data_IF_446825837702
#
_entry.id   IF_446825837702
#
_cell.length_a   1.000
_cell.length_b   1.000
_cell.length_c   1.000
_cell.angle_alpha   90.00
_cell.angle_beta   90.00
_cell.angle_gamma   90.00
#
_symmetry.space_group_name_H-M   'P 1'
#
loop_
_entity.id
_entity.type
_entity.pdbx_description
1 polymer ?
#
# COMPACT_ATOMS: atom_id res chain seq x y z
N UNK A 1 3.97 -19.59 -35.02
CA UNK A 1 4.47 -20.28 -34.16
C UNK A 1 3.34 -21.24 -33.22
N UNK A 2 3.95 -22.64 -33.09
CA UNK A 2 3.12 -23.65 -32.15
C UNK A 2 3.11 -22.88 -30.52
N UNK A 3 1.74 -23.96 -29.61
CA UNK A 3 1.72 -23.49 -28.90
C UNK A 3 2.64 -23.66 -27.76
N UNK A 4 3.54 -23.39 -26.87
CA UNK A 4 4.85 -23.69 -25.87
C UNK A 4 4.35 -24.64 -24.90
N UNK A 5 5.70 -25.22 -24.20
CA UNK A 5 5.20 -25.86 -22.78
C UNK A 5 4.94 -24.84 -21.74
N UNK A 6 5.41 -23.87 -21.81
CA UNK A 6 4.75 -22.73 -20.87
C UNK A 6 3.69 -22.31 -21.00
N UNK A 7 2.67 -21.86 -22.19
CA UNK A 7 1.62 -22.04 -22.44
C UNK A 7 0.51 -23.16 -21.92
N UNK A 8 1.26 -24.15 -22.34
CA UNK A 8 0.35 -25.30 -21.75
C UNK A 8 0.20 -25.12 -20.28
N UNK A 9 1.25 -25.17 -19.79
CA UNK A 9 1.24 -25.54 -18.70
C UNK A 9 0.46 -24.24 -17.43
N UNK A 10 0.38 -22.89 -18.18
CA UNK A 10 0.08 -21.48 -17.92
C UNK A 10 -1.76 -22.32 -18.08
N UNK A 11 -1.95 -22.45 -18.98
CA UNK A 11 -3.36 -22.81 -19.53
C UNK A 11 -4.02 -24.19 -18.50
N UNK A 12 -3.27 -24.82 -17.44
CA UNK A 12 -3.66 -25.73 -17.12
C UNK A 12 -3.36 -25.98 -15.58
N UNK A 13 -2.56 -24.85 -15.14
CA UNK A 13 -2.44 -23.97 -13.84
C UNK A 13 -1.41 -24.67 -13.44
N UNK A 14 -0.42 -25.45 -13.87
CA UNK A 14 0.60 -26.59 -13.47
C UNK A 14 1.81 -25.15 -13.13
N UNK A 15 1.85 -25.17 -11.89
CA UNK A 15 2.61 -23.89 -11.45
C UNK A 15 3.57 -24.19 -11.50
N UNK A 16 4.41 -25.39 -11.28
CA UNK A 16 5.53 -25.92 -11.44
C UNK A 16 6.29 -26.42 -12.79
N UNK A 17 5.04 -26.59 -13.76
CA UNK A 17 5.80 -26.49 -15.32
C UNK A 17 5.80 -24.94 -15.51
N UNK A 18 4.77 -24.26 -14.86
CA UNK A 18 5.50 -22.64 -15.31
C UNK A 18 6.31 -22.29 -14.51
N UNK A 19 6.69 -22.40 -13.82
CA UNK A 19 8.46 -22.15 -13.21
C UNK A 19 9.96 -22.94 -14.08
N UNK A 20 9.45 -24.31 -14.35
CA UNK A 20 10.47 -25.23 -15.45
C UNK A 20 10.52 -24.21 -16.94
N UNK A 21 9.79 -23.42 -16.80
CA UNK A 21 9.38 -22.89 -18.03
C UNK A 21 9.62 -21.73 -18.74
N UNK A 22 9.89 -20.98 -17.47
CA UNK A 22 10.16 -19.65 -17.78
C UNK A 22 11.30 -18.78 -18.73
N UNK A 23 11.93 -19.22 -19.65
CA UNK A 23 12.73 -19.67 -20.67
C UNK A 23 11.89 -18.76 -22.15
N UNK A 24 10.57 -19.42 -21.47
CA UNK A 24 9.83 -19.21 -22.85
C UNK A 24 9.11 -17.70 -22.84
N UNK A 25 9.04 -17.28 -21.82
CA UNK A 25 8.52 -16.15 -21.22
C UNK A 25 8.20 -15.17 -22.28
N UNK A 26 7.29 -14.80 -23.19
CA UNK A 26 7.00 -13.31 -24.49
C UNK A 26 6.99 -14.13 -25.54
N UNK A 27 6.49 -15.57 -25.86
CA UNK A 27 6.79 -15.94 -26.98
C UNK A 27 5.16 -16.17 -26.92
N UNK A 28 4.64 -16.28 -28.24
CA UNK A 28 3.45 -16.37 -28.50
C UNK A 28 3.05 -17.18 -29.67
N UNK A 29 1.65 -17.46 -29.42
CA UNK A 29 1.06 -18.77 -30.18
C UNK A 29 0.65 -18.46 -31.90
N UNK A 30 0.26 -18.86 -32.45
CA UNK A 30 -0.21 -18.50 -34.21
C UNK A 30 -1.49 -17.45 -33.91
N UNK A 31 -2.19 -17.43 -32.25
CA UNK A 31 -3.01 -16.26 -32.80
C UNK A 31 -2.19 -15.02 -32.08
N UNK A 32 -1.27 -14.69 -31.67
CA UNK A 32 -0.88 -13.85 -30.75
C UNK A 32 -0.69 -13.95 -29.38
N UNK A 33 -0.95 -15.16 -28.94
CA UNK A 33 -1.33 -15.11 -27.40
C UNK A 33 -0.06 -15.78 -26.61
N UNK A 34 -0.06 -15.36 -25.41
CA UNK A 34 1.10 -15.55 -24.32
C UNK A 34 0.11 -16.52 -23.24
N UNK A 35 1.71 -16.84 -22.76
CA UNK A 35 1.24 -18.15 -21.56
C UNK A 35 0.48 -17.56 -20.32
N UNK A 36 0.59 -16.16 -20.26
CA UNK A 36 -0.28 -15.01 -19.07
C UNK A 36 -1.97 -14.93 -19.37
N UNK A 37 -2.13 -14.80 -20.83
CA UNK A 37 -3.25 -14.89 -22.01
C UNK A 37 -4.31 -16.11 -21.39
N UNK A 38 -3.35 -17.33 -21.63
CA UNK A 38 -3.85 -18.48 -21.03
C UNK A 38 -4.38 -18.98 -20.09
N UNK A 39 -3.18 -18.12 -18.75
CA UNK A 39 -3.58 -18.13 -17.29
C UNK A 39 -4.75 -17.43 -17.33
N UNK A 40 -5.17 -16.30 -17.25
CA UNK A 40 -6.07 -15.06 -17.71
C UNK A 40 -7.75 -15.92 -18.25
N UNK A 41 -7.16 -16.67 -18.86
CA UNK A 41 -8.68 -17.10 -20.13
C UNK A 41 -8.94 -18.55 -18.65
N UNK A 42 -8.29 -18.85 -17.94
CA UNK A 42 -8.59 -20.62 -17.44
C UNK A 42 -8.44 -20.02 -15.80
N UNK A 43 -8.63 -18.56 -15.28
CA UNK A 43 -8.51 -18.57 -13.83
C UNK A 43 -7.34 -18.91 -13.32
N UNK A 44 -6.52 -19.25 -13.65
CA UNK A 44 -5.25 -19.41 -12.91
C UNK A 44 -4.27 -18.32 -12.38
N UNK A 45 -4.95 -17.52 -11.33
CA UNK A 45 -4.37 -15.61 -11.35
C UNK A 45 -2.43 -16.54 -10.31
N UNK A 46 -2.80 -17.35 -9.24
CA UNK A 46 -1.77 -17.69 -8.89
C UNK A 46 -0.16 -17.90 -10.31
N UNK A 47 -0.58 -18.25 -11.47
CA UNK A 47 0.70 -17.63 -12.24
C UNK A 47 1.09 -16.29 -12.87
N UNK A 48 0.64 -15.67 -12.24
CA UNK A 48 0.49 -14.41 -12.68
C UNK A 48 1.85 -13.67 -12.61
N UNK A 49 1.74 -13.81 -10.91
CA UNK A 49 3.00 -13.32 -10.79
C UNK A 49 4.38 -13.39 -11.54
N UNK A 50 4.71 -15.18 -11.79
CA UNK A 50 5.26 -15.37 -12.85
C UNK A 50 5.32 -14.91 -13.84
N UNK A 51 4.55 -14.68 -14.71
CA UNK A 51 4.81 -14.10 -15.79
C UNK A 51 4.39 -12.87 -16.24
N UNK A 52 5.08 -12.30 -15.21
CA UNK A 52 4.91 -10.57 -14.97
C UNK A 52 5.21 -9.69 -16.00
N UNK A 53 6.26 -10.37 -17.10
CA UNK A 53 7.14 -9.86 -17.98
C UNK A 53 6.14 -10.12 -19.37
N UNK A 54 5.07 -10.56 -19.05
CA UNK A 54 4.07 -10.55 -20.73
C UNK A 54 2.96 -9.84 -20.19
N UNK A 55 2.92 -8.32 -19.25
CA UNK A 55 1.56 -8.24 -18.60
C UNK A 55 1.75 -6.96 -19.86
N UNK A 56 1.18 -6.38 -20.33
CA UNK A 56 0.56 -5.37 -21.22
C UNK A 56 0.75 -5.73 -22.44
N UNK A 57 1.21 -7.05 -22.91
CA UNK A 57 1.01 -7.71 -24.22
C UNK A 57 -0.44 -8.23 -24.86
N UNK A 58 -0.43 -7.73 -26.02
CA UNK A 58 -1.30 -8.18 -27.55
C UNK A 58 -1.42 -9.13 -28.19
N UNK A 59 -2.56 -9.65 -27.81
CA UNK A 59 -2.56 -10.72 -29.19
C UNK A 59 -3.10 -10.40 -30.67
N UNK A 60 -3.22 -10.79 -31.50
CA UNK A 60 -3.31 -10.50 -32.94
C UNK A 60 -4.21 -8.96 -33.09
N UNK A 61 -5.58 -9.21 -32.21
CA UNK A 61 -6.75 -8.57 -32.35
C UNK A 61 -6.67 -7.61 -31.36
N UNK A 62 -5.31 -7.51 -30.58
CA UNK A 62 -5.36 -6.23 -29.53
C UNK A 62 -5.91 -6.78 -28.03
N UNK A 63 -6.52 -8.33 -28.04
CA UNK A 63 -6.67 -8.39 -26.76
C UNK A 63 -5.57 -8.42 -25.87
N UNK A 64 -5.41 -8.42 -24.30
CA UNK A 64 -5.01 -8.42 -23.12
C UNK A 64 -5.17 -9.37 -22.63
N UNK A 65 -4.26 -9.80 -21.38
CA UNK A 65 -4.99 -11.05 -20.25
C UNK A 65 -5.74 -10.26 -19.22
N UNK A 66 -5.76 -8.99 -19.19
CA UNK A 66 -7.42 -8.26 -18.38
C UNK A 66 -8.51 -8.73 -19.14
N UNK A 67 -8.79 -8.26 -20.66
CA UNK A 67 -9.68 -8.79 -21.30
C UNK A 67 -10.30 -10.24 -20.77
N UNK A 68 -9.71 -11.05 -21.27
CA UNK A 68 -9.06 -12.28 -21.16
C UNK A 68 -10.18 -12.80 -19.74
N UNK A 69 -9.62 -12.56 -18.74
CA UNK A 69 -9.96 -12.24 -16.81
C UNK A 69 -11.21 -11.40 -17.14
N UNK A 70 -11.30 -10.25 -17.72
CA UNK A 70 -12.64 -10.10 -17.26
C UNK A 70 -13.77 -10.39 -17.91
N UNK A 71 -13.74 -11.20 -19.38
CA UNK A 71 -14.92 -11.84 -20.23
C UNK A 71 -15.06 -13.25 -19.38
N UNK A 72 -14.23 -13.37 -18.59
CA UNK A 72 -14.17 -15.12 -18.00
C UNK A 72 -15.14 -15.39 -16.46
N UNK A 73 -15.11 -13.57 -15.84
CA UNK A 73 -15.62 -13.39 -14.50
C UNK A 73 -14.15 -14.03 -13.40
N UNK A 74 -12.98 -14.11 -13.78
CA UNK A 74 -11.60 -14.53 -13.07
C UNK A 74 -11.10 -13.38 -12.18
N UNK A 75 -12.09 -12.52 -11.18
CA UNK A 75 -12.10 -11.43 -10.37
C UNK A 75 -10.67 -11.58 -9.98
N UNK A 76 -9.95 -12.19 -9.55
CA UNK A 76 -8.19 -12.43 -9.26
C UNK A 76 -6.91 -12.01 -9.78
N UNK A 77 -7.55 -12.65 -11.31
CA UNK A 77 -7.26 -12.10 -12.23
C UNK A 77 -7.26 -11.07 -12.67
N UNK A 78 -8.56 -9.96 -12.85
CA UNK A 78 -8.51 -8.75 -12.97
C UNK A 78 -8.05 -8.17 -12.13
N UNK A 79 -7.68 -8.48 -10.93
CA UNK A 79 -7.15 -7.78 -9.54
C UNK A 79 -5.56 -7.60 -9.92
N UNK A 80 -5.34 -8.24 -10.51
CA UNK A 80 -3.43 -8.40 -10.79
C UNK A 80 -3.13 -8.04 -12.01
N UNK A 81 -3.91 -7.54 -13.23
CA UNK A 81 -3.72 -7.06 -14.34
C UNK A 81 -3.87 -5.51 -14.44
N UNK A 82 -4.82 -5.01 -13.74
CA UNK A 82 -5.15 -3.76 -13.40
C UNK A 82 -4.40 -2.64 -14.36
N UNK A 83 -2.84 -2.95 -14.51
CA UNK A 83 -2.08 -2.39 -15.30
C UNK A 83 -2.06 -2.27 -16.65
N UNK A 84 -3.13 -3.11 -17.33
CA UNK A 84 -3.58 -3.60 -18.50
C UNK A 84 -4.84 -2.47 -18.78
N UNK A 85 -5.47 -1.75 -17.70
CA UNK A 85 -6.73 -1.03 -17.79
C UNK A 85 -6.78 -0.31 -18.90
N UNK A 86 -7.75 0.47 -19.61
CA UNK A 86 -7.69 1.21 -20.49
C UNK A 86 -6.95 1.01 -22.25
N UNK A 87 -6.23 -0.16 -21.76
CA UNK A 87 -5.78 -0.80 -23.68
C UNK A 87 -7.23 -1.06 -24.29
N UNK A 88 -7.21 -1.30 -25.55
CA UNK A 88 -8.32 -1.70 -26.08
C UNK A 88 -8.08 -2.33 -27.67
N UNK A 89 -8.76 -3.13 -27.86
CA UNK A 89 -8.75 -4.31 -28.98
C UNK A 89 -8.49 -3.16 -30.21
N UNK A 90 -7.58 -3.90 -31.11
CA UNK A 90 -7.19 -3.32 -32.33
C UNK A 90 -8.10 -4.15 -33.65
N UNK A 91 -8.87 -5.33 -33.58
CA UNK A 91 -9.61 -5.56 -33.98
C UNK A 91 -10.39 -6.42 -33.91
N UNK A 92 -11.54 -6.25 -34.63
CA UNK A 92 -13.05 -6.93 -34.77
C UNK A 92 -12.93 -8.56 -34.05
N UNK A 93 -13.97 -8.78 -33.32
CA UNK A 93 -13.61 -9.98 -32.85
C UNK A 93 -14.86 -11.18 -32.40
N UNK A 94 -15.14 -11.86 -33.40
CA UNK A 94 -16.77 -12.28 -33.15
C UNK A 94 -15.88 -13.80 -32.53
N UNK A 95 -17.34 -14.26 -31.33
CA UNK A 95 -17.32 -15.37 -30.34
C UNK A 95 -17.87 -16.58 -30.77
N UNK A 96 -18.71 -16.34 -31.90
CA UNK A 96 -19.77 -17.50 -31.66
C UNK A 96 -19.44 -17.87 -33.59
N UNK A 97 -19.61 -18.84 -33.89
CA UNK A 97 -19.91 -19.72 -35.01
C UNK A 97 -21.06 -18.82 -35.84
N UNK A 98 -22.15 -18.36 -35.16
CA UNK A 98 -23.68 -17.62 -36.37
C UNK A 98 -23.58 -16.10 -35.99
N UNK A 99 -22.12 -15.53 -35.64
CA UNK A 99 -21.74 -14.05 -35.61
C UNK A 99 -22.91 -13.34 -34.76
N UNK A 100 -23.16 -13.71 -33.54
CA UNK A 100 -24.32 -13.02 -32.90
C UNK A 100 -23.44 -12.28 -31.96
N UNK A 101 -22.82 -12.59 -31.27
CA UNK A 101 -21.66 -11.63 -30.28
C UNK A 101 -20.26 -11.09 -31.22
N UNK A 102 -20.47 -9.80 -31.64
CA UNK A 102 -19.21 -9.49 -32.82
C UNK A 102 -18.53 -8.21 -31.77
N UNK A 103 -17.51 -8.09 -31.17
CA UNK A 103 -16.69 -7.12 -30.58
C UNK A 103 -16.07 -5.87 -31.39
N UNK A 104 -16.38 -4.83 -31.51
CA UNK A 104 -15.42 -3.87 -32.72
C UNK A 104 -14.48 -3.66 -32.04
N UNK A 105 -13.08 -3.06 -33.01
CA UNK A 105 -11.84 -2.42 -32.37
C UNK A 105 -12.20 -1.42 -31.00
N UNK A 106 -11.68 -1.34 -30.25
CA UNK A 106 -11.71 -0.03 -29.21
C UNK A 106 -12.07 -0.98 -28.14
N UNK A 107 -12.79 -2.46 -28.35
CA UNK A 107 -13.29 -3.09 -26.84
C UNK A 107 -12.49 -2.88 -26.12
N UNK A 108 -13.06 -2.22 -24.13
CA UNK A 108 -11.99 -2.76 -23.26
C UNK A 108 -12.62 -3.80 -22.62
N UNK A 109 -11.98 -4.35 -21.64
CA UNK A 109 -12.02 -4.87 -20.37
C UNK A 109 -13.43 -5.02 -19.68
N UNK A 110 -13.43 -3.74 -19.27
CA UNK A 110 -15.10 -3.76 -19.30
C UNK A 110 -16.14 -3.27 -19.75
N UNK A 111 -15.99 -3.32 -21.11
CA UNK A 111 -16.97 -3.48 -21.62
C UNK A 111 -17.56 -5.23 -22.32
N UNK A 112 -16.62 -5.80 -22.25
CA UNK A 112 -16.33 -7.28 -22.44
C UNK A 112 -17.12 -7.74 -20.57
N UNK A 113 -17.16 -7.68 -19.82
CA UNK A 113 -17.36 -7.87 -18.13
C UNK A 113 -18.63 -7.08 -18.59
N UNK A 114 -19.50 -6.18 -18.53
CA UNK A 114 -20.58 -5.32 -18.98
C UNK A 114 -21.67 -6.63 -19.86
N UNK A 115 -20.73 -6.68 -20.98
CA UNK A 115 -21.39 -7.47 -21.96
C UNK A 115 -21.89 -9.37 -21.32
N UNK A 116 -21.06 -9.63 -20.43
CA UNK A 116 -21.52 -11.08 -19.57
C UNK A 116 -21.63 -11.23 -18.52
N UNK A 117 -22.23 -9.38 -18.14
CA UNK A 117 -22.67 -9.67 -16.85
C UNK A 117 -22.03 -9.96 -15.74
N UNK A 118 -20.72 -9.29 -15.53
CA UNK A 118 -20.03 -9.68 -14.80
C UNK A 118 -20.11 -8.38 -13.76
N UNK A 119 -21.10 -8.10 -12.65
CA UNK A 119 -20.78 -7.06 -11.79
C UNK A 119 -19.80 -6.71 -10.82
N UNK A 120 -18.87 -8.16 -10.26
CA UNK A 120 -17.79 -7.84 -9.67
C UNK A 120 -16.60 -7.16 -10.52
N UNK A 121 -16.65 -7.43 -11.10
CA UNK A 121 -15.81 -6.94 -12.79
C UNK A 121 -16.05 -5.53 -13.07
N UNK A 122 -17.07 -5.41 -12.91
CA UNK A 122 -17.48 -4.42 -13.83
C UNK A 122 -17.26 -2.83 -12.63
N UNK A 123 -17.36 -2.99 -11.20
CA UNK A 123 -17.07 -2.58 -10.39
C UNK A 123 -15.42 -2.53 -9.41
N UNK A 124 -14.69 -3.41 -9.88
CA UNK A 124 -13.28 -2.80 -10.27
C UNK A 124 -12.68 -2.17 -11.01
N UNK A 125 -13.34 -2.45 -12.88
CA UNK A 125 -12.90 -1.91 -14.12
C UNK A 125 -13.40 -0.29 -13.91
N UNK A 126 -14.69 -0.07 -13.42
CA UNK A 126 -15.34 1.03 -13.58
C UNK A 126 -14.44 2.78 -13.25
N UNK A 127 -13.34 2.53 -12.63
CA UNK A 127 -12.62 3.53 -12.29
C UNK A 127 -11.91 4.12 -13.24
N UNK A 128 -11.78 3.03 -13.69
CA UNK A 128 -10.15 2.95 -15.21
C UNK A 128 -10.69 3.15 -16.18
N UNK A 129 -11.86 2.21 -16.61
CA UNK A 129 -12.62 2.57 -18.06
C UNK A 129 -13.41 3.09 -18.10
N UNK A 130 -13.84 3.97 -17.68
CA UNK A 130 -15.74 4.59 -17.63
C UNK A 130 -15.47 5.63 -18.90
N UNK A 131 -16.40 5.68 -19.36
CA UNK A 131 -16.48 6.41 -21.08
C UNK A 131 -15.80 6.07 -21.89
N UNK A 132 -15.19 4.70 -21.82
CA UNK A 132 -13.94 4.19 -23.06
C UNK A 132 -15.25 4.24 -24.29
N UNK A 133 -14.83 4.32 -25.53
CA UNK A 133 -15.61 3.76 -26.66
C UNK A 133 -14.97 3.31 -27.40
N UNK A 134 -15.72 2.02 -28.03
CA UNK A 134 -15.26 0.89 -28.77
C UNK A 134 -15.47 2.06 -30.48
N UNK A 135 -14.94 1.25 -31.68
CA UNK A 135 -15.50 1.71 -32.74
C UNK A 135 -16.04 2.76 -33.45
N UNK A 136 -17.53 1.78 -32.71
CA UNK A 136 -18.78 2.36 -33.08
C UNK A 136 -19.27 3.17 -32.48
N UNK A 137 -18.68 4.04 -30.79
CA UNK A 137 -19.02 4.41 -30.29
C UNK A 137 -19.68 4.21 -29.11
N UNK A 138 -19.71 3.03 -28.60
CA UNK A 138 -20.53 2.57 -27.56
C UNK A 138 -19.83 1.98 -26.46
N UNK A 139 -20.52 2.32 -25.61
CA UNK A 139 -19.58 2.23 -24.07
C UNK A 139 -19.94 1.18 -23.62
N UNK A 140 -19.88 0.79 -21.75
CA UNK A 140 -19.77 -0.32 -21.28
C UNK A 140 -21.16 -0.76 -20.59
N UNK A 141 -21.85 0.54 -20.34
CA UNK A 141 -23.63 0.52 -20.43
C UNK A 141 -23.86 0.02 -21.87
N UNK A 142 -23.89 0.51 -23.01
CA UNK A 142 -24.02 -0.18 -24.18
C UNK A 142 -24.02 -1.39 -24.42
N UNK A 143 -22.75 -1.58 -23.98
CA UNK A 143 -22.47 -3.60 -23.81
C UNK A 143 -23.60 -3.97 -22.49
N UNK A 144 -23.78 -3.79 -22.10
CA UNK A 144 -24.78 -4.21 -20.78
C UNK A 144 -26.20 -3.94 -21.28
N UNK A 145 -26.62 -3.26 -21.82
CA UNK A 145 -27.96 -3.31 -22.76
C UNK A 145 -28.06 -3.81 -23.71
N UNK A 146 -27.26 -4.54 -24.53
CA UNK A 146 -26.61 -5.52 -25.75
C UNK A 146 -26.47 -6.61 -25.37
N UNK A 147 -26.40 -6.78 -23.93
CA UNK A 147 -25.42 -7.99 -23.48
C UNK A 147 -26.36 -9.35 -23.71
N UNK A 148 -25.88 -10.51 -23.60
CA UNK A 148 -26.09 -12.00 -23.80
C UNK A 148 -27.00 -12.05 -22.83
N UNK A 149 -28.53 -11.94 -23.26
CA UNK A 149 -30.00 -11.87 -22.35
C UNK A 149 -29.87 -13.20 -21.50
N UNK A 150 -29.08 -14.46 -21.90
CA UNK A 150 -29.09 -15.74 -21.23
C UNK A 150 -28.10 -15.75 -20.07
N UNK A 151 -27.30 -14.81 -19.85
CA UNK A 151 -26.00 -14.56 -18.86
C UNK A 151 -27.13 -14.10 -17.55
N UNK A 152 -28.19 -13.57 -17.80
CA UNK A 152 -29.20 -14.02 -16.07
C UNK A 152 -29.71 -12.03 -16.51
N UNK A 153 -29.68 -11.26 -14.88
CA UNK A 153 -30.19 -10.37 -14.79
C UNK A 153 -28.82 -9.16 -14.53
N UNK A 154 -29.11 -8.12 -15.84
CA UNK A 154 -28.00 -7.43 -15.83
C UNK A 154 -28.49 -5.87 -15.08
N UNK A 155 -29.54 -6.11 -14.31
CA UNK A 155 -29.79 -4.75 -13.31
C UNK A 155 -28.96 -4.11 -12.28
N UNK A 156 -28.28 -4.84 -11.53
CA UNK A 156 -26.95 -4.02 -11.12
C UNK A 156 -25.89 -4.35 -11.91
N UNK A 157 -25.83 -4.44 -12.80
CA UNK A 157 -24.66 -4.14 -13.88
C UNK A 157 -25.32 -2.67 -14.72
N UNK A 158 -26.17 -2.67 -15.03
CA UNK A 158 -26.69 -1.43 -15.53
C UNK A 158 -26.81 -0.22 -14.52
N UNK A 159 -27.52 -0.52 -13.23
CA UNK A 159 -27.02 0.57 -12.13
C UNK A 159 -25.70 0.99 -12.06
N UNK A 160 -24.91 0.29 -11.74
CA UNK A 160 -23.36 0.42 -11.38
C UNK A 160 -22.67 1.38 -13.16
N UNK A 161 -23.43 1.04 -14.13
CA UNK A 161 -22.79 1.38 -14.91
C UNK A 161 -23.59 3.19 -15.73
N UNK A 162 -24.72 3.29 -15.05
CA UNK A 162 -25.85 4.23 -15.06
C UNK A 162 -25.37 5.64 -15.75
N UNK A 163 -24.06 6.13 -14.78
CA UNK A 163 -24.35 7.35 -14.71
C UNK A 163 -22.07 7.36 -15.69
N UNK A 164 -21.56 6.36 -15.98
CA UNK A 164 -20.48 6.68 -16.97
C UNK A 164 -19.81 7.99 -17.30
N UNK A 165 -18.62 8.12 -16.51
CA UNK A 165 -18.33 9.84 -17.17
C UNK A 165 -16.94 9.52 -17.48
N UNK A 166 -16.83 11.03 -18.00
CA UNK A 166 -15.23 11.03 -18.61
C UNK A 166 -14.30 11.04 -17.73
N UNK A 167 -14.20 11.33 -16.40
CA UNK A 167 -13.33 11.47 -15.36
C UNK A 167 -12.99 9.86 -14.90
N UNK A 168 -11.54 9.68 -15.25
CA UNK A 168 -10.78 7.83 -15.20
C UNK A 168 -9.75 8.51 -14.35
N UNK A 169 -9.85 7.36 -13.84
CA UNK A 169 -8.29 7.46 -12.68
C UNK A 169 -7.10 6.34 -13.64
N UNK A 170 -6.01 6.88 -13.48
CA UNK A 170 -4.86 6.06 -14.18
C UNK A 170 -4.76 4.83 -13.51
N UNK A 171 -4.65 3.83 -14.47
CA UNK A 171 -4.65 2.19 -14.06
C UNK A 171 -3.33 2.62 -12.93
N UNK A 172 -3.16 1.60 -11.93
CA UNK A 172 -1.78 1.42 -11.32
C UNK A 172 -1.19 0.73 -11.67
N UNK A 173 0.34 1.17 -11.52
CA UNK A 173 1.66 1.19 -11.55
C UNK A 173 1.63 -0.90 -11.63
N UNK A 174 1.85 -1.78 -12.46
CA UNK A 174 2.27 -3.28 -11.99
C UNK A 174 3.10 -3.70 -10.92
N UNK A 175 3.95 -2.55 -10.61
CA UNK A 175 5.37 -2.87 -9.31
C UNK A 175 4.29 -2.57 -8.05
N UNK A 176 3.66 -1.86 -8.11
CA UNK A 176 2.61 -1.47 -7.32
C UNK A 176 1.53 -2.35 -6.69
N UNK A 177 1.27 -2.72 -7.60
CA UNK A 177 0.08 -4.13 -7.69
C UNK A 177 0.31 -4.89 -6.94
N UNK A 178 1.70 -5.76 -7.79
CA UNK A 178 2.07 -6.96 -7.12
C UNK A 178 3.00 -6.49 -5.57
N UNK A 179 3.59 -5.08 -5.51
CA UNK A 179 3.81 -5.56 -4.14
C UNK A 179 2.65 -5.37 -2.91
N UNK A 180 1.25 -5.09 -3.18
CA UNK A 180 0.61 -5.08 -2.52
C UNK A 180 -0.56 -6.28 -2.33
N UNK A 181 0.04 -6.83 -3.46
CA UNK A 181 -0.70 -8.63 -3.65
C UNK A 181 0.26 -9.54 -2.54
N UNK A 182 1.83 -9.38 -2.83
CA UNK A 182 2.33 -10.04 -2.00
C UNK A 182 2.43 -9.80 -0.35
N UNK A 183 2.43 -8.38 -0.64
CA UNK A 183 1.44 -8.09 1.32
C UNK A 183 0.51 -8.58 1.80
N UNK A 184 -0.61 -8.69 0.65
CA UNK A 184 -1.74 -9.46 0.92
C UNK A 184 -1.49 -11.03 1.18
N UNK A 185 -0.88 -11.88 0.96
CA UNK A 185 -0.23 -13.27 1.00
C UNK A 185 0.79 -13.12 2.02
N UNK A 186 1.41 -12.26 2.54
CA UNK A 186 2.53 -12.92 3.00
C UNK A 186 4.17 -12.98 2.65
N UNK A 187 4.07 -13.09 1.35
CA UNK A 187 5.46 -13.35 0.41
C UNK A 187 6.17 -12.24 0.85
N UNK A 188 6.97 -12.88 1.55
CA UNK A 188 8.32 -11.79 2.29
C UNK A 188 9.41 -11.53 1.12
N UNK A 189 9.56 -12.77 0.10
CA UNK A 189 9.95 -12.54 -1.07
C UNK A 189 9.97 -11.72 -2.29
N UNK A 190 8.33 -11.66 -2.57
CA UNK A 190 7.92 -11.07 -3.18
C UNK A 190 7.38 -9.78 -2.49
N UNK A 191 7.61 -9.46 -1.34
CA UNK A 191 7.64 -7.88 -0.86
C UNK A 191 8.85 -7.41 -1.18
N UNK A 192 10.04 -8.21 -0.67
CA UNK A 192 11.20 -7.80 -0.91
C UNK A 192 11.60 -7.40 -2.05
N UNK A 193 10.72 -8.34 -3.22
CA UNK A 193 11.77 -7.88 -4.89
C UNK A 193 10.89 -6.23 -5.15
N UNK A 194 9.35 -6.27 -4.74
CA UNK A 194 8.77 -4.74 -4.99
C UNK A 194 8.76 -3.67 -4.39
N UNK A 195 9.49 -3.55 -3.01
CA UNK A 195 9.39 -2.74 -1.94
C UNK A 195 10.03 -1.17 -2.11
N UNK A 196 10.88 -1.04 -3.50
CA UNK A 196 11.36 0.05 -4.31
C UNK A 196 9.62 0.83 -4.85
N UNK A 197 8.77 0.24 -4.83
CA UNK A 197 7.43 0.52 -5.17
C UNK A 197 6.45 0.92 -4.30
N UNK A 198 6.70 1.55 -2.90
CA UNK A 198 5.89 1.36 -1.70
C UNK A 198 5.77 2.47 -1.58
N UNK A 199 4.68 3.33 -0.92
CA UNK A 199 3.98 4.65 -1.46
C UNK A 199 2.76 4.57 -2.09
N UNK A 200 2.54 3.38 -3.23
CA UNK A 200 1.65 3.88 -3.81
C UNK A 200 0.27 3.21 -2.93
N UNK A 201 -1.16 4.52 -3.14
CA UNK A 201 -2.50 4.02 -2.24
C UNK A 201 -3.19 3.44 -3.58
N UNK A 202 -4.43 2.42 -3.19
CA UNK A 202 -5.43 2.29 -3.94
C UNK A 202 -6.30 3.36 -3.38
N UNK A 203 -7.51 2.93 -4.35
CA UNK A 203 -8.69 3.39 -4.73
C UNK A 203 -9.20 3.99 -3.25
N UNK A 204 -8.61 3.16 -2.05
CA UNK A 204 -9.59 3.44 -0.56
C UNK A 204 -8.13 4.33 -0.14
N UNK A 205 -7.20 4.54 0.05
CA UNK A 205 -5.83 4.84 0.44
C UNK A 205 -5.23 3.83 0.77
N UNK A 206 -5.56 2.86 1.00
CA UNK A 206 -4.80 1.17 1.32
C UNK A 206 -2.92 1.23 0.55
N UNK A 207 -2.33 0.88 1.62
CA UNK A 207 -0.83 0.65 1.25
C UNK A 207 -0.34 -0.71 1.41
N UNK A 208 0.68 -1.35 1.20
CA UNK A 208 0.82 -2.17 1.20
C UNK A 208 1.35 -3.14 2.55
N UNK A 209 1.63 -1.91 3.29
CA UNK A 209 1.91 -2.15 5.00
C UNK A 209 0.59 -2.42 5.83
N UNK A 210 -0.50 -1.33 5.01
CA UNK A 210 -1.70 -1.19 5.96
C UNK A 210 -2.29 -2.61 5.63
N UNK A 211 -1.93 -3.27 4.33
CA UNK A 211 -2.56 -5.09 4.23
C UNK A 211 -1.74 -5.79 4.91
N UNK A 212 0.03 -5.79 5.09
CA UNK A 212 0.30 -6.99 5.29
C UNK A 212 -0.47 -6.83 7.38
N UNK A 213 -0.48 -5.38 7.92
CA UNK A 213 -0.94 -5.01 9.32
C UNK A 213 -2.28 -6.12 9.38
N UNK A 214 -3.11 -5.31 8.29
CA UNK A 214 -4.64 -6.05 8.69
C UNK A 214 -4.91 -7.36 8.75
N UNK A 215 -3.70 -8.40 8.06
CA UNK A 215 -3.61 -10.14 7.56
C UNK A 215 -2.81 -10.36 8.68
N UNK A 216 -2.18 -9.33 9.79
CA UNK A 216 -1.04 -9.86 10.61
C UNK A 216 0.66 -10.67 10.10
N UNK A 217 0.96 -10.41 8.95
CA UNK A 217 2.00 -10.73 8.56
C UNK A 217 3.26 -9.98 8.90
N UNK A 218 3.64 -10.39 10.16
CA UNK A 218 4.59 -9.51 10.84
C UNK A 218 6.10 -9.29 10.34
N UNK A 219 6.78 -10.28 9.67
CA UNK A 219 7.84 -10.29 9.09
C UNK A 219 7.83 -9.12 7.69
N UNK A 220 6.40 -8.95 7.01
CA UNK A 220 6.57 -8.20 5.83
C UNK A 220 6.91 -6.73 6.55
N UNK A 221 6.53 -6.29 7.57
CA UNK A 221 6.54 -4.72 8.05
C UNK A 221 7.81 -4.06 8.54
N UNK A 222 9.04 -4.75 8.75
CA UNK A 222 10.26 -4.41 8.83
C UNK A 222 10.59 -3.68 7.16
N UNK A 223 10.11 -4.74 5.95
CA UNK A 223 10.58 -4.44 4.54
C UNK A 223 9.43 -2.83 4.04
N UNK A 224 8.67 -2.76 4.70
CA UNK A 224 7.91 -1.48 4.25
C UNK A 224 7.73 -0.19 5.20
N UNK A 225 9.27 -0.31 5.46
CA UNK A 225 9.10 1.15 6.59
C UNK A 225 8.62 2.18 5.99
N UNK A 226 9.09 2.65 4.64
CA UNK A 226 8.49 3.86 4.14
C UNK A 226 7.45 3.82 3.53
N UNK A 227 6.16 3.32 3.75
CA UNK A 227 4.95 3.23 3.75
C UNK A 227 4.41 3.66 5.72
N UNK A 228 5.31 3.79 6.60
CA UNK A 228 4.72 4.35 8.11
C UNK A 228 4.78 5.42 8.09
N UNK A 229 3.38 5.37 8.76
CA UNK A 229 2.49 7.37 9.03
C UNK A 229 1.67 7.22 8.03
N UNK A 230 1.71 6.71 6.71
CA UNK A 230 0.65 7.03 5.70
C UNK A 230 -0.83 6.31 6.46
N UNK A 231 -1.91 7.28 5.65
CA UNK A 231 -3.44 7.34 5.94
C UNK A 231 -4.15 6.78 4.80
N UNK A 232 -4.70 5.95 5.13
CA UNK A 232 -5.96 5.47 4.40
C UNK A 232 -7.09 6.42 4.12
N UNK A 233 -8.34 6.49 3.29
CA UNK A 233 -9.54 7.63 2.84
C UNK A 233 -9.76 7.85 4.09
N UNK A 234 -10.12 7.25 5.14
CA UNK A 234 -10.43 7.48 6.56
C UNK A 234 -9.33 7.87 7.16
N UNK A 235 -8.22 8.28 7.29
CA UNK A 235 -7.04 8.41 8.75
C UNK A 235 -6.66 7.36 8.83
N UNK A 236 -6.83 6.00 8.59
CA UNK A 236 -6.50 4.63 9.54
C UNK A 236 -5.15 4.56 9.41
N UNK A 237 -4.46 4.58 9.88
CA UNK A 237 -2.66 3.79 9.87
C UNK A 237 -2.37 2.24 9.29
N UNK A 238 -1.75 1.95 9.48
CA UNK A 238 -0.72 0.52 9.68
C UNK A 238 -0.89 -0.32 11.37
N UNK A 239 -0.64 0.80 12.15
CA UNK A 239 -0.92 0.30 13.41
C UNK A 239 -2.45 0.63 13.53
N UNK A 240 -3.25 1.02 13.46
CA UNK A 240 -4.77 1.40 13.67
C UNK A 240 -5.54 0.03 12.90
N UNK A 241 -4.75 -0.69 11.47
CA UNK A 241 -4.88 -1.90 11.03
C UNK A 241 -4.79 -3.27 11.74
N UNK A 242 -3.58 -2.53 12.95
CA UNK A 242 -2.91 -4.20 13.10
C UNK A 242 -4.13 -4.47 14.19
N UNK A 243 -4.04 -3.40 15.18
CA UNK A 243 -4.90 -3.39 16.61
C UNK A 243 -6.04 -3.14 16.38
N UNK A 244 -7.19 -3.17 15.11
CA UNK A 244 -8.47 -3.68 14.69
C UNK A 244 -8.60 -5.08 14.64
N UNK A 245 -7.53 -5.69 14.30
CA UNK A 245 -7.73 -6.91 14.07
C UNK A 245 -7.05 -7.74 14.82
N UNK A 246 -6.32 -7.60 16.36
CA UNK A 246 -5.96 -7.63 17.22
C UNK A 246 -4.52 -8.57 17.11
N UNK A 247 -3.95 -7.90 16.06
CA UNK A 247 -2.54 -8.12 16.03
C UNK A 247 -1.18 -7.72 16.58
N UNK A 248 -1.10 -8.02 17.49
CA UNK A 248 -0.22 -7.39 18.95
C UNK A 248 0.91 -7.41 18.60
N UNK A 249 1.66 -8.31 17.69
CA UNK A 249 3.46 -7.77 17.08
C UNK A 249 3.29 -7.13 15.97
N UNK A 250 2.17 -7.25 15.20
CA UNK A 250 2.53 -5.92 14.27
C UNK A 250 2.12 -4.82 14.79
N UNK A 251 1.16 -4.36 16.18
CA UNK A 251 0.93 -3.60 16.38
C UNK A 251 2.15 -2.66 17.02
N UNK A 252 2.93 -3.75 17.83
CA UNK A 252 4.78 -3.47 18.78
C UNK A 252 5.71 -2.99 17.54
N UNK A 253 5.76 -3.39 16.12
CA UNK A 253 6.10 -3.14 15.27
C UNK A 253 5.69 -1.58 14.70
N UNK A 254 4.64 -1.05 14.87
CA UNK A 254 4.20 -0.27 14.23
C UNK A 254 4.11 1.04 15.40
N UNK A 255 4.69 1.27 16.69
CA UNK A 255 4.46 1.73 17.44
C UNK A 255 4.64 3.48 16.86
N UNK A 256 5.58 3.60 16.62
CA UNK A 256 6.12 4.94 15.57
C UNK A 256 4.90 6.06 15.36
N UNK A 257 3.84 5.10 14.90
CA UNK A 257 2.51 5.56 14.64
C UNK A 257 1.47 6.02 14.86
N UNK A 258 2.09 5.66 17.22
CA UNK A 258 1.11 5.87 17.69
C UNK A 258 1.04 7.73 18.10
N UNK A 259 -0.73 7.88 18.24
CA UNK A 259 -0.61 9.45 18.26
C UNK A 259 -1.10 9.70 16.94
N UNK A 260 -1.23 8.98 15.71
CA UNK A 260 -1.82 9.52 14.94
C UNK A 260 -3.21 9.49 15.01
N UNK A 261 -4.53 10.08 14.12
CA UNK A 261 -6.06 10.03 14.74
C UNK A 261 -6.13 9.93 13.12
N UNK A 262 -7.62 9.37 13.29
CA UNK A 262 -8.53 9.06 12.05
C UNK A 262 -8.99 10.32 11.25
N UNK A 263 -8.71 10.59 10.44
CA UNK A 263 -9.56 12.04 9.58
C UNK A 263 -11.01 11.99 9.90
N UNK A 264 -11.74 10.87 9.33
CA UNK A 264 -12.78 10.66 9.13
C UNK A 264 -13.78 9.60 10.00
N UNK A 265 -15.10 9.83 10.32
CA UNK A 265 -15.77 8.82 10.74
C UNK A 265 -15.42 7.43 9.88
N UNK A 266 -15.63 6.13 10.37
CA UNK A 266 -15.71 5.01 9.98
C UNK A 266 -16.56 4.07 10.54
N UNK A 267 -17.68 3.48 9.83
CA UNK A 267 -18.68 2.48 10.66
C UNK A 267 -18.45 1.14 10.22
N UNK A 268 -18.28 0.35 11.19
CA UNK A 268 -18.06 -1.61 10.90
C UNK A 268 -19.51 -2.17 11.54
N UNK A 269 -19.63 -2.94 10.45
CA UNK A 269 -21.05 -3.77 10.93
C UNK A 269 -20.57 -5.13 10.70
N UNK A 270 -20.57 -5.70 11.44
CA UNK A 270 -20.38 -7.45 11.80
C UNK A 270 -21.87 -7.75 12.94
N UNK A 271 -22.07 -8.89 12.38
CA UNK A 271 -23.57 -9.24 12.82
C UNK A 271 -24.85 -9.01 13.01
N UNK A 272 -24.84 -7.51 12.17
CA UNK A 272 -26.01 -7.16 12.55
C UNK A 272 -25.78 -5.90 13.54
N UNK A 273 -24.60 -5.98 14.38
CA UNK A 273 -24.64 -4.64 14.96
C UNK A 273 -23.26 -3.39 14.01
N UNK A 274 -23.53 -2.06 14.29
CA UNK A 274 -22.70 -1.44 14.04
C UNK A 274 -22.55 -0.76 14.64
N UNK A 275 -20.55 -0.53 14.86
CA UNK A 275 -19.95 -0.02 15.47
C UNK A 275 -19.67 1.23 14.68
N UNK A 276 -19.21 2.39 15.57
CA UNK A 276 -18.95 3.74 15.04
C UNK A 276 -17.48 4.40 15.83
N UNK A 277 -16.49 4.23 14.59
CA UNK A 277 -15.60 4.86 15.21
C UNK A 277 -15.46 6.51 14.31
N UNK A 278 -15.51 7.62 15.36
CA UNK A 278 -15.42 9.01 15.05
C UNK A 278 -14.13 9.26 14.36
N UNK A 279 -14.20 10.39 14.10
CA UNK A 279 -12.86 11.45 13.51
C UNK A 279 -12.62 11.53 14.89
N UNK A 280 -10.76 11.70 14.84
CA UNK A 280 -10.08 11.70 15.84
C UNK A 280 -10.11 10.53 16.54
N UNK A 281 -10.02 9.02 16.50
CA UNK A 281 -9.92 7.72 16.75
C UNK A 281 -8.29 7.33 16.70
N UNK A 282 -8.19 7.07 18.13
CA UNK A 282 -6.03 6.91 17.71
C UNK A 282 -6.75 5.37 17.93
N UNK A 283 -5.14 4.70 17.80
CA UNK A 283 -5.01 2.92 17.87
C UNK A 283 -5.64 2.13 19.37
N UNK A 284 -5.11 3.57 20.35
CA UNK A 284 -5.13 2.97 21.51
C UNK A 284 -7.09 2.68 21.93
N UNK A 285 -7.85 3.66 21.43
CA UNK A 285 -9.86 3.86 21.55
C UNK A 285 -9.92 2.21 20.44
N UNK A 286 -9.32 2.22 19.60
CA UNK A 286 -9.71 1.02 18.62
C UNK A 286 -9.40 0.11 19.16
N UNK A 287 -8.21 -0.15 20.58
CA UNK A 287 -7.81 -1.28 21.03
C UNK A 287 -8.75 -1.55 22.66
N UNK A 288 -9.39 0.16 23.21
CA UNK A 288 -10.63 -0.26 23.84
C UNK A 288 -11.63 -0.60 23.57
N UNK A 289 -12.49 -0.14 22.28
CA UNK A 289 -13.49 -0.38 21.79
C UNK A 289 -13.56 -2.21 21.54
N UNK A 290 -12.39 -3.00 20.93
CA UNK A 290 -12.38 -3.91 20.53
C UNK A 290 -11.94 -5.42 21.41
N UNK A 291 -11.35 -4.67 22.62
CA UNK A 291 -11.18 -5.31 24.29
C UNK A 291 -9.79 -6.01 23.51
N UNK A 292 -9.02 -5.35 22.92
CA UNK A 292 -7.14 -6.29 23.05
C UNK A 292 -6.43 -5.82 24.46
N UNK A 293 -6.70 -5.98 25.53
CA UNK A 293 -6.21 -5.46 26.79
C UNK A 293 -4.46 -5.50 26.44
N UNK A 294 -3.87 -6.67 25.81
CA UNK A 294 -2.18 -6.89 25.63
C UNK A 294 -1.93 -5.32 25.06
N UNK A 295 -2.80 -5.32 23.71
CA UNK A 295 -2.36 -3.91 23.02
C UNK A 295 -2.75 -2.58 24.17
N UNK A 296 -3.76 -2.25 24.93
CA UNK A 296 -3.95 -1.59 25.56
C UNK A 296 -2.48 -1.49 26.32
N UNK A 297 -2.32 -2.21 27.16
CA UNK A 297 -0.75 -2.26 27.54
C UNK A 297 0.10 -1.19 26.83
N UNK A 298 0.43 -2.02 25.79
CA UNK A 298 1.34 -1.53 24.50
C UNK A 298 1.25 0.08 24.53
N UNK A 299 0.21 0.33 24.15
CA UNK A 299 -0.17 1.46 23.48
C UNK A 299 -0.54 3.11 24.75
N UNK A 300 -0.82 2.21 25.70
CA UNK A 300 -1.29 3.50 26.82
C UNK A 300 -0.46 4.13 26.95
N UNK A 301 0.86 4.34 27.20
CA UNK A 301 2.09 5.30 27.56
C UNK A 301 2.15 5.72 26.19
N UNK A 302 2.04 5.96 25.29
CA UNK A 302 2.00 7.24 24.04
C UNK A 302 0.26 7.52 23.48
N UNK A 303 -0.70 7.31 24.04
CA UNK A 303 -2.00 8.25 23.40
C UNK A 303 -3.15 7.78 24.82
N UNK A 304 -2.70 7.79 26.10
CA UNK A 304 -3.38 8.91 27.03
C UNK A 304 -3.95 9.55 27.44
N UNK A 305 -4.77 10.03 27.22
CA UNK A 305 -5.42 10.93 27.40
C UNK A 305 -5.56 12.17 26.12
N UNK A 306 -5.75 11.11 24.62
CA UNK A 306 -5.68 11.62 23.50
C UNK A 306 -7.60 11.67 23.53
N UNK A 307 -8.02 12.16 22.77
CA UNK A 307 -9.44 12.50 22.31
C UNK A 307 -10.09 12.19 21.20
N UNK A 308 -10.90 11.77 20.85
CA UNK A 308 -11.58 11.86 19.42
C UNK A 308 -12.26 13.17 19.16
N UNK A 309 -13.51 12.94 17.98
CA UNK A 309 -14.26 14.72 17.61
C UNK A 309 -15.17 14.86 18.74
N UNK A 310 -15.60 13.98 19.12
CA UNK A 310 -16.82 13.58 20.40
C UNK A 310 -16.59 13.93 21.85
N UNK A 311 -14.91 14.21 21.54
CA UNK A 311 -14.24 14.29 23.40
C UNK A 311 -13.99 13.36 23.95
N UNK A 312 -14.45 11.72 23.66
CA UNK A 312 -13.95 10.65 24.00
C UNK A 312 -12.67 9.95 24.44
N UNK A 313 -12.39 9.49 25.19
CA UNK A 313 -10.81 9.38 25.38
C UNK A 313 -11.12 7.34 25.54
N UNK A 314 -10.10 6.76 25.32
CA UNK A 314 -10.03 4.83 25.01
C UNK A 314 -10.78 5.03 26.11
N UNK A 315 -10.80 5.08 27.75
CA UNK A 315 -11.26 4.46 28.84
C UNK A 315 -12.83 5.11 28.70
N UNK A 316 -12.99 6.53 28.08
CA UNK A 316 -14.70 6.35 27.98
C UNK A 316 -15.30 5.24 26.82
N UNK A 317 -14.45 5.00 26.17
CA UNK A 317 -15.07 3.87 24.76
C UNK A 317 -14.90 2.52 25.98
N UNK A 318 -14.15 2.25 26.62
CA UNK A 318 -14.28 0.95 27.18
C UNK A 318 -15.15 1.00 28.36
N UNK A 319 -15.82 1.97 28.47
CA UNK A 319 -16.69 2.11 29.76
C UNK A 319 -18.34 2.09 29.03
N UNK A 320 -18.24 1.94 28.05
CA UNK A 320 -18.93 2.68 27.27
C UNK A 320 -20.19 1.28 26.12
N UNK A 321 -18.88 1.13 25.90
CA UNK A 321 -19.09 0.02 24.55
C UNK A 321 -18.98 -1.77 24.78
N UNK A 322 -19.13 -2.09 26.06
CA UNK A 322 -19.56 -3.39 26.80
C UNK A 322 -18.47 -4.33 26.90
N UNK A 323 -17.65 -3.87 26.47
CA UNK A 323 -16.17 -5.00 26.65
C UNK A 323 -15.63 -5.34 27.58
N UNK A 324 -15.10 -6.13 28.82
CA UNK A 324 -14.17 -6.41 29.57
C UNK A 324 -13.72 -5.81 30.83
N UNK A 325 -13.76 -6.02 32.08
CA UNK A 325 -13.29 -5.62 33.04
C UNK A 325 -11.69 -5.15 33.33
N UNK A 326 -11.35 -5.71 32.44
CA UNK A 326 -9.53 -6.42 32.36
C UNK A 326 -9.02 -4.85 31.63
N UNK A 327 -10.00 -4.56 30.22
CA UNK A 327 -9.65 -3.35 30.04
C UNK A 327 -9.80 -1.82 30.84
N UNK A 328 -10.91 -2.22 31.23
CA UNK A 328 -11.35 -1.24 31.95
C UNK A 328 -10.14 -0.87 32.99
N UNK A 329 -9.81 -1.59 34.10
CA UNK A 329 -8.64 -1.97 35.06
C UNK A 329 -7.20 -1.11 34.46
N UNK A 330 -6.99 -1.35 33.59
CA UNK A 330 -6.09 -1.12 32.80
C UNK A 330 -6.06 0.64 32.72
N UNK A 331 -6.95 0.78 32.00
CA UNK A 331 -7.36 2.33 31.73
C UNK A 331 -7.68 3.23 32.67
N UNK A 332 -7.78 2.55 33.83
CA UNK A 332 -8.29 3.46 35.47
C UNK A 332 -7.18 4.61 35.33
N UNK A 333 -5.76 4.50 35.00
CA UNK A 333 -4.47 5.24 35.13
C UNK A 333 -4.74 6.75 33.95
N UNK A 334 -5.49 6.45 32.94
CA UNK A 334 -5.83 7.64 32.20
C UNK A 334 -5.53 8.49 32.59
N UNK A 335 -4.58 9.45 31.88
CA UNK A 335 -4.65 11.11 32.49
C UNK A 335 -2.96 11.34 33.35
N UNK A 336 -2.27 10.23 32.86
CA UNK A 336 -0.64 10.61 33.38
C UNK A 336 -0.04 10.94 32.65
N UNK A 337 1.38 11.58 32.24
CA UNK A 337 2.39 12.37 31.69
C UNK A 337 2.41 11.50 30.25
N UNK A 338 1.72 11.83 28.77
CA UNK A 338 1.85 11.32 27.48
C UNK A 338 3.44 10.68 27.73
N UNK A 339 4.18 9.75 26.96
CA UNK A 339 5.24 9.69 26.30
C UNK A 339 5.47 10.53 25.40
N UNK A 340 5.78 11.38 24.41
CA UNK A 340 6.14 11.61 23.04
C UNK A 340 6.05 10.72 22.33
N UNK A 341 5.52 10.04 21.15
CA UNK A 341 5.53 9.54 20.13
C UNK A 341 6.96 9.45 19.77
N UNK A 342 7.25 8.24 19.45
CA UNK A 342 8.80 7.97 19.27
C UNK A 342 9.51 8.76 18.14
N UNK A 343 10.55 9.43 18.98
CA UNK A 343 11.73 10.75 18.05
C UNK A 343 11.60 9.93 16.56
N UNK A 344 11.69 9.24 16.25
CA UNK A 344 11.49 8.43 14.81
C UNK A 344 10.73 9.84 14.33
N UNK A 345 9.70 10.18 14.21
CA UNK A 345 8.46 11.41 13.58
C UNK A 345 9.41 12.29 13.07
N UNK A 346 9.82 13.01 14.09
CA UNK A 346 10.81 14.65 13.76
C UNK A 346 12.18 14.05 13.01
N UNK A 347 13.02 12.84 13.15
CA UNK A 347 13.76 12.58 12.37
C UNK A 347 13.45 12.26 10.95
N UNK A 348 11.80 11.34 11.41
CA UNK A 348 11.66 10.90 9.16
C UNK A 348 11.43 12.08 8.71
N UNK A 349 10.95 12.95 9.14
CA UNK A 349 10.49 13.98 8.45
C UNK A 349 11.46 15.33 7.94
N UNK A 350 12.37 15.40 8.71
CA UNK A 350 13.87 15.89 8.45
C UNK A 350 14.68 15.37 7.24
N UNK A 351 14.47 13.94 7.56
CA UNK A 351 14.68 12.89 6.67
C UNK A 351 14.50 13.75 5.15
N UNK A 352 12.99 12.93 5.05
CA UNK A 352 12.21 13.89 3.95
C UNK A 352 12.48 14.49 3.24
N UNK A 353 12.58 16.25 3.91
CA UNK A 353 12.68 17.15 3.29
C UNK A 353 14.71 17.37 2.94
N UNK A 354 15.65 16.85 3.87
CA UNK A 354 16.88 16.74 3.29
C UNK A 354 17.25 15.53 2.04
N UNK A 355 16.38 15.03 1.65
CA UNK A 355 15.77 14.07 0.07
C UNK A 355 15.71 14.91 -0.59
N UNK A 356 14.72 15.84 -0.64
CA UNK A 356 13.64 16.73 -1.78
C UNK A 356 14.82 17.94 -2.09
N UNK A 357 15.38 18.07 -0.71
CA UNK A 357 16.22 19.36 -1.11
C UNK A 357 17.88 18.54 -1.66
N UNK A 358 18.11 17.03 -1.76
CA UNK A 358 19.11 16.81 -3.06
C UNK A 358 18.77 16.61 -3.86
N UNK A 359 17.63 16.29 -4.36
CA UNK A 359 16.63 16.59 -5.61
C UNK A 359 16.57 17.51 -6.64
N UNK A 360 16.33 18.48 -5.67
CA UNK A 360 16.08 19.92 -6.15
C UNK A 360 17.67 20.64 -6.53
N UNK A 361 18.64 20.08 -5.44
CA UNK A 361 20.33 20.35 -5.87
C UNK A 361 20.66 19.93 -7.40
N UNK A 362 20.65 18.61 -7.43
CA UNK A 362 20.48 17.96 -8.62
C UNK A 362 19.65 18.21 -9.93
N UNK A 363 19.06 19.08 -9.80
CA UNK A 363 17.89 19.37 -10.35
C UNK A 363 18.55 20.99 -11.18
N UNK A 364 19.02 21.98 -10.03
CA UNK A 364 19.81 22.96 -10.72
C UNK A 364 21.08 22.54 -11.18
N UNK A 365 22.00 21.97 -10.47
CA UNK A 365 23.18 21.62 -11.19
C UNK A 365 23.28 21.11 -13.13
N UNK A 366 22.63 20.48 -12.89
CA UNK A 366 21.68 19.69 -14.18
C UNK A 366 21.64 21.07 -14.91
N UNK A 367 20.72 21.88 -14.80
CA UNK A 367 20.16 23.42 -15.47
C UNK A 367 20.79 23.87 -15.28
N UNK A 368 21.93 24.78 -14.61
CA UNK A 368 23.06 25.22 -14.54
C UNK A 368 24.18 24.74 -15.72
N UNK A 369 24.60 23.88 -15.82
CA UNK A 369 25.49 23.04 -16.22
C UNK A 369 24.77 23.36 -18.09
N UNK A 370 23.19 22.98 -18.04
CA UNK A 370 22.98 23.37 -19.35
C UNK A 370 23.26 24.28 -20.02
N UNK A 371 22.77 25.57 -19.20
CA UNK A 371 22.38 27.25 -19.33
C UNK A 371 23.98 27.50 -19.63
N UNK A 372 25.46 26.64 -19.17
CA UNK A 372 26.51 27.22 -19.22
C UNK A 372 26.80 27.05 -20.45
N UNK A 373 26.66 24.86 -21.37
CA UNK A 373 27.29 24.96 -22.15
C UNK A 373 26.22 26.03 -23.14
N UNK A 374 25.14 26.64 -23.16
CA UNK A 374 24.46 27.03 -23.91
C UNK A 374 24.80 28.90 -23.97
N UNK A 375 25.29 28.88 -23.27
CA UNK A 375 26.39 30.06 -23.07
C UNK A 375 27.60 30.39 -23.75
N UNK A 376 28.56 29.07 -23.97
CA UNK A 376 29.67 28.65 -24.47
C UNK A 376 29.14 28.96 -26.34
N UNK A 377 28.11 28.61 -26.75
CA UNK A 377 27.55 28.39 -27.87
C UNK A 377 26.56 29.64 -28.67
N UNK A 378 26.54 30.62 -27.61
CA UNK A 378 25.98 32.04 -27.60
C UNK A 378 26.71 33.00 -28.06
N UNK A 379 27.22 33.27 -29.36
CA UNK A 379 28.28 34.69 -29.65
C UNK A 379 27.93 36.09 -29.43
N UNK A 380 26.50 36.18 -29.05
CA UNK A 380 25.71 38.04 -29.05
C UNK A 380 24.63 37.96 -28.40
N UNK A 381 24.42 37.65 -27.02
CA UNK A 381 23.41 38.43 -26.12
C UNK A 381 24.26 37.93 -24.58
N UNK A 382 25.37 38.48 -24.09
CA UNK A 382 25.44 37.86 -22.83
C UNK A 382 24.98 38.28 -21.76
N UNK A 383 24.44 39.62 -21.55
CA UNK A 383 23.95 39.84 -20.91
C UNK A 383 22.83 39.53 -19.76
N UNK A 384 21.61 39.03 -20.52
CA UNK A 384 20.66 38.46 -20.06
C UNK A 384 20.74 37.00 -19.83
N UNK A 385 22.07 35.82 -20.86
CA UNK A 385 22.13 34.61 -20.02
C UNK A 385 23.07 34.76 -18.59
N UNK A 386 23.87 35.58 -18.81
CA UNK A 386 24.72 35.83 -17.24
C UNK A 386 24.03 36.23 -16.36
N UNK A 387 22.90 36.96 -16.52
CA UNK A 387 21.77 37.24 -14.92
C UNK A 387 21.12 36.02 -15.00
N UNK A 388 21.08 35.07 -15.91
CA UNK A 388 20.14 33.83 -15.60
C UNK A 388 21.31 32.82 -14.88
N UNK A 389 22.80 32.94 -15.15
CA UNK A 389 23.34 32.04 -14.76
C UNK A 389 23.71 32.50 -13.17
N UNK A 390 23.86 33.76 -13.04
CA UNK A 390 24.48 34.27 -11.51
C UNK A 390 22.97 33.78 -10.41
N UNK A 391 21.54 34.33 -11.03
CA UNK A 391 20.15 33.85 -10.75
C UNK A 391 20.47 32.77 -9.75
N UNK A 392 20.58 31.47 -11.29
CA UNK A 392 20.82 29.95 -10.68
C UNK A 392 22.06 29.55 -9.54
N UNK A 393 22.92 30.13 -9.82
CA UNK A 393 23.97 30.16 -8.43
C UNK A 393 23.57 30.50 -7.30
N UNK A 394 22.75 31.66 -7.28
CA UNK A 394 22.61 32.09 -6.15
C UNK A 394 21.50 31.07 -5.26
N UNK A 395 20.41 30.74 -5.84
CA UNK A 395 19.56 29.33 -5.86
C UNK A 395 20.42 28.38 -5.31
N UNK A 396 21.17 28.27 -5.86
CA UNK A 396 21.97 26.74 -5.87
C UNK A 396 23.07 26.81 -4.39
N UNK A 397 23.29 28.43 -4.27
CA UNK A 397 23.78 28.47 -2.85
C UNK A 397 22.85 28.20 -1.58
N UNK A 398 21.79 28.93 -1.55
CA UNK A 398 20.74 29.66 -0.47
C UNK A 398 20.40 27.42 -0.34
N UNK A 399 20.15 26.84 -1.23
CA UNK A 399 20.04 25.89 -1.61
C UNK A 399 20.90 24.46 -1.19
N UNK A 400 21.98 24.86 -1.17
CA UNK A 400 22.89 24.09 -0.31
C UNK A 400 23.02 24.44 0.89
N UNK A 401 23.35 25.72 1.14
CA UNK A 401 23.44 26.33 2.57
C UNK A 401 22.18 25.34 3.19
N UNK A 402 20.86 25.60 2.94
CA UNK A 402 19.50 24.97 3.54
C UNK A 402 19.95 23.64 4.16
N UNK A 403 20.17 22.53 2.90
CA UNK A 403 20.59 21.15 3.07
C UNK A 403 21.95 21.19 4.30
N UNK A 404 22.83 22.02 4.03
CA UNK A 404 24.08 21.77 5.13
C UNK A 404 23.13 21.80 6.50
N UNK A 405 22.50 23.28 6.87
CA UNK A 405 21.89 23.24 8.33
C UNK A 405 20.82 22.00 8.53
N UNK A 406 19.90 22.19 7.66
CA UNK A 406 19.01 20.74 7.66
C UNK A 406 19.68 19.42 8.50
N UNK A 407 20.79 18.54 7.67
CA UNK A 407 21.61 17.88 7.79
C UNK A 407 22.25 17.78 9.36
N UNK A 408 22.46 19.22 9.57
CA UNK A 408 23.01 19.30 11.32
C UNK A 408 21.99 19.24 12.05
N UNK A 409 20.83 19.75 12.12
CA UNK A 409 19.65 19.37 12.43
C UNK A 409 18.97 17.87 12.75
N UNK A 410 19.00 17.50 11.79
CA UNK A 410 19.00 15.84 11.38
C UNK A 410 19.92 14.64 12.23
N UNK A 411 21.17 15.27 12.35
CA UNK A 411 22.26 14.48 13.02
C UNK A 411 22.12 15.10 14.15
N UNK A 412 21.81 16.01 14.99
CA UNK A 412 21.45 16.34 16.06
C UNK A 412 20.68 15.28 16.60
N UNK A 413 19.32 15.51 16.08
CA UNK A 413 18.03 14.73 16.45
C UNK A 413 18.14 13.38 16.54
N UNK A 414 19.05 13.28 15.45
CA UNK A 414 19.16 11.37 15.14
C UNK A 414 19.99 10.95 16.20
N UNK A 415 20.72 11.67 17.07
CA UNK A 415 21.77 11.15 18.02
C UNK A 415 21.01 11.76 19.27
N UNK A 416 20.26 12.70 19.48
CA UNK A 416 18.77 12.79 20.48
C UNK A 416 17.63 11.18 20.36
N UNK A 417 17.55 10.79 19.19
CA UNK A 417 17.20 9.97 19.17
C UNK A 417 17.70 8.55 19.47
N UNK A 418 18.76 8.38 19.01
CA UNK A 418 19.54 7.15 19.67
C UNK A 418 19.83 7.18 20.77
N UNK A 419 20.19 8.65 21.54
CA UNK A 419 20.17 8.59 23.22
C UNK A 419 18.66 7.82 23.81
N UNK A 420 17.79 8.28 23.32
CA UNK A 420 16.41 7.50 23.95
C UNK A 420 16.04 6.17 23.43
N UNK A 421 16.79 5.93 22.09
CA UNK A 421 16.56 4.45 21.70
C UNK A 421 17.31 3.63 21.96
N UNK A 422 18.64 4.11 22.81
CA UNK A 422 19.78 3.25 23.10
C UNK A 422 19.89 2.55 24.94
N UNK A 423 20.13 1.24 24.51
CA UNK A 423 20.04 0.42 25.77
C UNK A 423 20.54 1.17 26.91
N UNK A 424 19.79 1.25 28.08
CA UNK A 424 20.65 2.02 29.08
C UNK A 424 21.68 1.30 29.83
N UNK A 425 21.90 0.62 29.44
CA UNK A 425 22.99 -0.72 29.90
C UNK A 425 24.07 -0.66 29.07
N UNK A 426 23.94 -1.20 28.14
CA UNK A 426 25.32 -1.10 27.22
C UNK A 426 25.95 0.37 26.43
N UNK A 427 24.94 1.06 26.43
CA UNK A 427 24.72 2.22 25.76
C UNK A 427 24.96 2.03 24.03
N UNK A 428 24.77 1.27 23.58
CA UNK A 428 25.66 0.76 22.13
C UNK A 428 24.30 0.40 21.17
N UNK A 429 23.65 -0.83 21.49
CA UNK A 429 22.56 -1.52 21.09
C UNK A 429 21.08 -0.77 21.03
N UNK A 430 20.28 -0.99 20.39
CA UNK A 430 19.05 -0.30 20.13
C UNK A 430 18.22 -0.92 21.81
N UNK A 431 17.73 -0.17 22.53
CA UNK A 431 16.63 -0.76 23.35
C UNK A 431 15.73 -1.97 22.09
N UNK A 432 15.45 -2.79 22.34
CA UNK A 432 14.78 -4.13 21.92
C UNK A 432 14.39 -5.01 22.82
N UNK A 433 13.89 -4.76 24.14
CA UNK A 433 13.52 -5.99 24.55
C UNK A 433 13.13 -5.27 25.96
N UNK A 434 11.39 -5.76 25.51
CA UNK A 434 10.85 -5.33 26.97
C UNK A 434 11.15 -6.57 28.42
N UNK A 435 10.86 -6.19 29.69
CA UNK A 435 11.33 -6.54 30.77
C UNK A 435 9.64 -6.84 31.51
N UNK A 436 9.57 -7.86 31.77
CA UNK A 436 8.46 -8.39 32.54
C UNK A 436 8.32 -8.63 33.55
N UNK A 437 7.39 -7.96 34.65
CA UNK A 437 6.13 -7.85 34.61
C UNK A 437 6.08 -6.24 34.54
N UNK A 438 7.06 -5.43 33.88
CA UNK A 438 7.35 -4.41 34.09
C UNK A 438 6.70 -3.20 32.91
N UNK A 439 6.86 -3.98 31.95
CA UNK A 439 6.51 -3.76 30.63
C UNK A 439 7.33 -2.78 29.96
N UNK A 440 9.05 -2.19 31.12
CA UNK A 440 9.90 -1.63 30.68
C UNK A 440 11.05 -1.64 29.22
N UNK A 441 10.56 -0.90 28.32
CA UNK A 441 11.25 -1.28 27.18
C UNK A 441 12.76 -0.61 27.18
N UNK A 442 13.92 -0.70 27.89
CA UNK A 442 14.99 0.31 28.36
C UNK A 442 16.33 -0.80 28.19
N UNK A 443 16.39 -2.08 27.77
CA UNK A 443 17.66 -2.91 27.53
C UNK A 443 17.49 -3.15 26.41
N UNK A 444 18.54 -3.98 25.29
CA UNK A 444 18.67 -4.81 24.51
C UNK A 444 19.09 -5.89 24.55
N UNK A 445 18.34 -6.56 23.64
CA UNK A 445 18.33 -8.23 23.59
C UNK A 445 19.66 -9.26 24.31
N UNK A 446 20.65 -8.31 23.93
CA UNK A 446 22.00 -9.14 24.83
C UNK A 446 22.08 -8.54 26.55
N UNK A 447 21.46 -7.50 26.59
CA UNK A 447 21.70 -7.08 27.68
C UNK A 447 20.47 -7.50 28.70
N UNK A 448 19.51 -7.74 28.34
CA UNK A 448 18.37 -7.93 28.71
C UNK A 448 18.55 -9.48 29.16
N UNK A 449 19.23 -10.46 28.23
CA UNK A 449 19.52 -11.41 28.77
C UNK A 449 20.39 -11.86 30.07
N UNK A 450 21.36 -10.61 30.46
CA UNK A 450 22.19 -10.55 31.69
C UNK A 450 21.33 -10.22 32.82
N UNK A 451 19.84 -9.23 32.68
CA UNK A 451 19.85 -8.87 34.00
C UNK A 451 18.35 -9.78 33.92
N UNK A 452 17.84 -11.02 33.24
CA UNK A 452 17.35 -12.04 33.89
C UNK A 452 17.05 -12.38 35.30
N UNK A 453 16.17 -12.61 36.14
CA UNK A 453 16.09 -12.83 37.22
C UNK A 453 16.89 -11.80 38.35
N UNK A 454 17.02 -10.30 37.84
CA UNK A 454 17.84 -9.33 38.80
C UNK A 454 16.58 -7.75 38.69
N UNK A 455 16.75 -7.14 38.54
CA UNK A 455 15.70 -6.04 38.70
C UNK A 455 15.71 -5.16 37.69
N UNK A 456 14.61 -4.86 37.18
CA UNK A 456 14.54 -3.86 35.98
C UNK A 456 15.69 -1.98 36.33
N UNK A 457 16.32 -2.20 35.34
CA UNK A 457 16.99 -0.69 35.70
C UNK A 457 16.32 0.71 35.97
N UNK A 458 15.32 0.74 35.37
CA UNK A 458 14.74 1.91 35.57
C UNK A 458 13.47 1.63 36.64
N UNK A 459 12.63 0.54 37.13
CA UNK A 459 11.91 0.37 37.92
C UNK A 459 11.81 -0.04 39.27
N UNK A 460 13.01 -0.68 39.24
CA UNK A 460 13.63 -2.00 40.10
C UNK A 460 12.87 -3.18 40.15
N UNK A 461 11.79 -3.01 39.36
CA UNK A 461 10.85 -4.26 39.30
C UNK A 461 11.62 -5.49 39.17
N UNK A 462 11.80 -6.85 39.91
CA UNK A 462 12.26 -8.23 39.37
C UNK A 462 11.38 -8.42 37.59
N UNK A 463 12.48 -8.69 36.88
CA UNK A 463 12.32 -9.22 35.45
C UNK A 463 12.41 -10.82 35.34
N UNK A 464 11.39 -11.17 35.28
CA UNK A 464 10.99 -13.09 35.43
C UNK A 464 11.02 -13.30 33.73
N UNK A 465 10.55 -12.13 33.17
CA UNK A 465 10.91 -12.80 31.58
C UNK A 465 11.34 -11.11 30.47
N UNK A 466 11.60 -11.75 29.51
CA UNK A 466 12.26 -10.52 28.35
C UNK A 466 11.74 -11.47 26.96
N UNK A 467 11.35 -10.69 26.59
CA UNK A 467 9.92 -10.55 24.92
C UNK A 467 11.09 -9.39 24.04
N UNK A 468 11.65 -10.08 22.96
CA UNK A 468 12.03 -8.92 21.98
C UNK A 468 11.21 -7.79 21.14
N UNK A 469 11.11 -6.75 21.19
CA UNK A 469 10.34 -5.67 20.36
C UNK A 469 11.55 -4.76 19.56
N UNK A 470 11.07 -5.56 18.09
CA UNK A 470 11.87 -4.22 17.58
C UNK A 470 10.74 -3.04 16.93
N UNK A 471 12.30 -1.77 17.35
CA UNK A 471 11.65 -0.41 17.73
C UNK A 471 12.00 0.44 16.24
#
# INVERSE_FOLDING_TARGET
MSVTDLMRAARYGDLKGVKRNLNQVGKQDRYGRTALMYAAINGHAYCIPLLEKEIGMQNKGGWTALMWAASNDHTDSVRLLFSEAGKQSTEERKFDLNGITTFPPGTTALMLAAHYNRPEVVELLLPYEQGLKDSKGHTAQWHANNGASWRGDFTRVRELLKNEGPKRVPPPPKESVFLRTFATVGDIEGVRKYVSHAGYQDSNGMTALMLTAEKGYVDCIPLLENEVGMQNNWGWTALMKAVFYDHTDCARLLLSEAGKQSAKEWNFTSNGETVAYPSGTTALMIAAIRNHPDIVEILLPYEQGMKDSEGHTAQWHANNKGYSAQVRKLLKKEGTKRLPPSLNSEVLELRECVNELAVENESLKRGLSSLKNAQEEADNEPSQMSQKVSSLEERLEKCQEMNRSLRRTLNQKTEEAKAITTCVICLTNPKDTLLQPCGHLCACSNCAEQIMNQTCPFCRTPVERVIKAYI
#
